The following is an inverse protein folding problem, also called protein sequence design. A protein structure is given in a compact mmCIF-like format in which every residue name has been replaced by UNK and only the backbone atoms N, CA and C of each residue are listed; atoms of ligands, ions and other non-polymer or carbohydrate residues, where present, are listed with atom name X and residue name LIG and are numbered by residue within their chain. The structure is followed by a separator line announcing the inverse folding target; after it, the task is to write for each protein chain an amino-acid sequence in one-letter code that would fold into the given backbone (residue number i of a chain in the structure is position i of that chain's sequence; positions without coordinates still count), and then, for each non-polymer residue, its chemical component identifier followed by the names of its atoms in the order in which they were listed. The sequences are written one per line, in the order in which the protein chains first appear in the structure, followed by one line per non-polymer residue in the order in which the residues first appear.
data_IF_793059669445
#
_entry.id   IF_793059669445
#
_cell.length_a   1.000
_cell.length_b   1.000
_cell.length_c   1.000
_cell.angle_alpha   90.00
_cell.angle_beta   90.00
_cell.angle_gamma   90.00
#
_symmetry.space_group_name_H-M   'P 1'
#
loop_
_entity.id
_entity.type
_entity.pdbx_description
1 polymer ?
#
# COMPACT_ATOMS: atom_id res chain seq x y z
N UNK A 1 -18.67 -21.67 -15.13
CA UNK A 1 -17.74 -20.57 -15.35
C UNK A 1 -17.87 -19.69 -14.04
N UNK A 2 -16.49 -19.55 -13.62
CA UNK A 2 -14.88 -19.90 -13.51
C UNK A 2 -14.41 -20.81 -12.97
N UNK A 3 -12.93 -20.53 -13.31
CA UNK A 3 -12.17 -21.44 -12.19
C UNK A 3 -11.89 -20.43 -10.40
N UNK A 4 -11.29 -21.13 -9.70
CA UNK A 4 -10.74 -21.25 -8.30
C UNK A 4 -9.66 -20.04 -8.77
N UNK A 5 -9.00 -19.60 -9.68
CA UNK A 5 -8.02 -19.03 -10.18
C UNK A 5 -8.24 -17.74 -9.11
N UNK A 6 -7.04 -17.50 -8.10
CA UNK A 6 -6.76 -16.52 -7.70
C UNK A 6 -6.16 -15.17 -8.41
N UNK A 7 -7.60 -13.69 -8.74
CA UNK A 7 -7.17 -13.24 -9.65
C UNK A 7 -6.06 -11.82 -9.05
N UNK A 8 -5.75 -11.73 -9.77
CA UNK A 8 -4.70 -10.53 -9.71
C UNK A 8 -5.23 -8.82 -9.85
N UNK A 9 -6.46 -8.49 -10.28
CA UNK A 9 -7.37 -7.86 -10.13
C UNK A 9 -7.96 -7.29 -9.19
N UNK A 10 -8.34 -8.55 -8.43
CA UNK A 10 -9.14 -8.13 -6.92
C UNK A 10 -8.56 -8.01 -6.14
N UNK A 11 -8.69 -6.68 -5.36
CA UNK A 11 -7.99 -6.04 -3.92
C UNK A 11 -8.09 -6.82 -2.98
N UNK A 12 -6.95 -7.70 -2.46
CA UNK A 12 -6.95 -8.74 -1.44
C UNK A 12 -6.05 -8.63 -0.73
N UNK A 13 -6.07 -8.58 0.60
CA UNK A 13 -5.08 -9.04 1.79
C UNK A 13 -5.40 -7.84 2.81
N UNK A 14 -4.57 -7.75 3.98
CA UNK A 14 -4.60 -6.76 5.66
C UNK A 14 -3.61 -5.84 5.32
N UNK A 15 -3.99 -4.39 4.89
CA UNK A 15 -3.21 -2.98 4.79
C UNK A 15 -2.51 -2.93 6.44
N UNK A 16 -1.06 -2.54 6.58
CA UNK A 16 -0.61 -1.77 7.56
C UNK A 16 0.06 -0.42 7.34
N UNK A 17 -0.12 0.41 8.02
CA UNK A 17 0.14 1.77 7.98
C UNK A 17 1.89 1.54 8.66
N UNK A 18 2.05 1.34 9.16
CA UNK A 18 3.70 0.43 9.73
C UNK A 18 3.66 -0.66 10.75
N UNK A 19 4.97 -1.24 11.19
CA UNK A 19 5.43 -2.37 11.86
C UNK A 19 4.34 -3.32 12.68
N UNK A 20 2.89 -3.90 12.08
CA UNK A 20 2.48 -4.32 13.38
C UNK A 20 1.07 -3.57 13.51
N UNK A 21 1.30 -2.50 12.92
CA UNK A 21 -0.07 -1.01 13.15
C UNK A 21 -0.95 -1.71 11.51
N UNK A 22 -2.21 -1.97 11.63
CA UNK A 22 -3.47 -2.11 10.67
C UNK A 22 -3.96 -0.59 10.09
N UNK A 23 -3.52 -0.62 9.07
CA UNK A 23 -4.58 0.74 8.47
C UNK A 23 -5.99 0.25 8.64
N UNK A 24 -6.78 1.74 8.49
CA UNK A 24 -7.64 2.00 8.52
C UNK A 24 -8.71 1.16 7.47
N UNK A 25 -9.44 0.44 7.55
CA UNK A 25 -10.33 -0.24 6.51
C UNK A 25 -10.35 0.58 5.63
N UNK A 26 -10.52 2.09 4.85
CA UNK A 26 -10.67 2.63 3.82
C UNK A 26 -9.46 2.14 2.88
N UNK A 27 -8.36 1.10 3.74
CA UNK A 27 -7.19 1.70 2.96
C UNK A 27 -7.16 -0.03 2.30
N UNK A 28 -7.13 -0.03 0.76
CA UNK A 28 -7.41 -0.94 0.09
C UNK A 28 -5.94 -1.45 -0.78
N UNK A 29 -5.69 -2.59 -0.69
CA UNK A 29 -4.54 -3.16 -1.62
C UNK A 29 -4.86 -2.89 -3.14
N UNK A 30 -3.83 -2.37 -3.79
CA UNK A 30 -3.47 -2.30 -5.29
C UNK A 30 -3.36 -3.45 -6.26
N UNK A 31 -4.25 -4.74 -5.69
CA UNK A 31 -3.91 -5.89 -6.24
C UNK A 31 -4.19 -7.12 -5.48
N UNK A 32 -3.69 -8.38 -5.49
CA UNK A 32 -4.10 -9.52 -4.84
C UNK A 32 -2.51 -9.21 -3.81
N UNK A 33 -2.83 -9.68 -2.75
CA UNK A 33 -1.91 -9.79 -1.97
C UNK A 33 -0.94 -11.34 -1.46
N UNK A 34 -1.97 -12.26 -2.16
CA UNK A 34 -1.57 -13.78 -2.68
C UNK A 34 -0.07 -13.19 -3.29
N UNK A 35 0.10 -12.97 -4.11
CA UNK A 35 0.93 -12.62 -5.60
C UNK A 35 1.96 -11.66 -4.91
N UNK A 36 2.15 -11.38 -3.78
CA UNK A 36 3.25 -10.51 -3.33
C UNK A 36 2.63 -9.16 -1.75
N UNK A 37 3.78 -9.14 -1.31
CA UNK A 37 3.55 -7.46 -1.23
C UNK A 37 3.38 -6.73 -1.41
N UNK A 38 2.42 -5.92 -1.40
CA UNK A 38 1.24 -4.47 -2.21
C UNK A 38 1.16 -3.43 -1.58
N UNK A 39 1.46 -2.26 -2.29
CA UNK A 39 1.14 -1.14 -1.73
C UNK A 39 -0.36 -1.08 -1.38
N UNK A 40 -0.87 -0.39 -0.68
CA UNK A 40 -2.54 -0.57 -0.36
C UNK A 40 -2.86 1.61 -0.47
N UNK A 41 -3.55 2.05 -1.26
CA UNK A 41 -3.93 3.01 -1.23
C UNK A 41 -5.71 3.32 -0.49
N UNK A 42 -5.83 4.57 -0.01
CA UNK A 42 -7.39 4.71 -0.09
C UNK A 42 -8.60 4.75 -0.87
N UNK A 43 -9.34 4.36 -0.93
CA UNK A 43 -10.07 3.42 -1.48
C UNK A 43 -10.96 4.63 -2.49
N UNK A 44 -10.76 4.38 -4.10
CA UNK A 44 -11.52 5.19 -4.66
C UNK A 44 -9.85 6.27 -5.08
N UNK A 45 -8.99 5.75 -4.59
CA UNK A 45 -7.35 6.69 -5.26
C UNK A 45 -6.71 5.56 -6.47
N UNK A 46 -5.96 6.24 -7.11
CA UNK A 46 -5.47 5.76 -7.80
C UNK A 46 -4.17 4.72 -7.94
N UNK A 47 -3.99 3.43 -8.00
CA UNK A 47 -2.91 2.66 -7.54
C UNK A 47 -1.73 3.53 -8.84
N UNK A 48 -0.30 3.53 -8.67
CA UNK A 48 0.86 3.86 -9.07
C UNK A 48 1.64 2.54 -9.38
N UNK A 49 2.82 2.64 -10.23
CA UNK A 49 3.53 1.41 -10.31
C UNK A 49 4.41 1.59 -9.18
N UNK A 50 5.10 2.55 -8.61
CA UNK A 50 5.78 3.24 -7.88
C UNK A 50 5.51 2.97 -6.61
N UNK A 51 4.64 2.12 -6.20
CA UNK A 51 4.00 1.83 -4.88
C UNK A 51 3.49 2.76 -4.14
N UNK A 52 3.10 3.91 -5.15
CA UNK A 52 2.69 5.39 -4.72
C UNK A 52 0.89 5.43 -5.15
N UNK A 53 0.27 6.14 -4.49
CA UNK A 53 -1.29 6.44 -4.90
C UNK A 53 -1.49 7.56 -5.45
N UNK A 54 -2.24 8.04 -6.09
CA UNK A 54 -2.99 9.30 -6.31
C UNK A 54 -4.56 9.59 -6.12
N UNK A 55 -4.22 10.67 -5.04
CA UNK A 55 -5.38 11.52 -5.04
C UNK A 55 -5.95 12.03 -6.44
N UNK A 56 -7.36 11.85 -6.97
CA UNK A 56 -7.80 12.85 -7.53
C UNK A 56 -8.27 14.05 -7.01
N UNK A 57 -8.53 14.10 -6.01
CA UNK A 57 -9.47 14.78 -5.14
C UNK A 57 -8.42 16.10 -4.27
N UNK A 58 -7.64 15.33 -3.75
CA UNK A 58 -6.28 16.06 -3.36
C UNK A 58 -5.31 16.95 -4.29
N UNK A 59 -5.30 16.23 -5.77
CA UNK A 59 -4.03 16.36 -6.48
C UNK A 59 -2.99 15.90 -6.23
N UNK A 60 -2.67 15.13 -5.21
CA UNK A 60 -1.88 15.15 -4.63
C UNK A 60 -0.97 13.21 -4.77
N UNK A 61 0.18 12.94 -5.12
CA UNK A 61 0.79 11.77 -4.96
C UNK A 61 1.11 11.51 -3.51
N UNK A 62 1.08 10.03 -3.01
CA UNK A 62 1.29 9.96 -1.31
C UNK A 62 1.18 8.71 -1.23
N UNK A 63 2.61 8.14 -0.55
CA UNK A 63 2.79 6.71 -0.30
C UNK A 63 1.83 6.63 1.46
N UNK A 64 1.37 5.47 0.88
CA UNK A 64 0.63 5.06 2.36
C UNK A 64 0.87 3.46 2.98
N UNK A 65 0.08 2.52 3.12
CA UNK A 65 -0.26 1.68 3.33
C UNK A 65 0.45 0.53 2.52
N UNK A 66 0.59 -0.50 3.42
CA UNK A 66 1.20 -1.81 2.47
C UNK A 66 0.57 -2.99 3.15
N UNK A 67 0.57 -4.17 2.41
CA UNK A 67 0.23 -5.56 3.05
C UNK A 67 1.06 -6.53 3.55
N UNK A 68 2.31 -5.96 4.20
CA UNK A 68 3.57 -6.41 4.45
C UNK A 68 3.46 -5.85 6.33
N UNK A 69 3.01 -6.60 6.63
CA UNK A 69 2.92 -6.30 8.24
C UNK A 69 3.84 -6.02 9.00
N UNK A 70 5.20 -6.57 9.18
CA UNK A 70 6.83 -6.65 9.25
C UNK A 70 7.31 -5.01 8.26
N UNK A 71 6.89 -4.85 7.59
CA UNK A 71 7.95 -3.67 6.73
C UNK A 71 8.96 -3.90 6.62
N UNK A 72 9.67 -5.21 6.28
CA UNK A 72 10.96 -5.66 5.73
C UNK A 72 11.41 -5.53 4.24
N UNK A 73 10.22 -5.61 3.72
CA UNK A 73 10.21 -5.50 1.95
C UNK A 73 10.19 -4.15 1.50
N UNK A 74 11.09 -4.02 0.47
CA UNK A 74 11.75 -2.91 0.10
C UNK A 74 10.56 -1.97 -0.91
N UNK A 75 9.22 -2.84 -1.07
CA UNK A 75 8.06 -2.23 -1.65
C UNK A 75 7.21 -1.66 -0.54
N UNK A 76 7.40 -1.79 0.84
CA UNK A 76 7.08 -1.37 1.67
C UNK A 76 7.64 -0.67 2.93
N UNK A 77 8.53 0.50 2.53
CA UNK A 77 10.17 0.90 2.90
C UNK A 77 8.89 1.93 4.58
N UNK A 78 9.78 1.62 5.38
CA UNK A 78 9.09 2.21 7.05
C UNK A 78 9.59 3.41 6.78
N UNK A 79 8.52 4.24 6.75
CA UNK A 79 8.50 5.88 6.81
C UNK A 79 8.73 6.60 8.22
N UNK A 80 10.29 5.97 8.34
CA UNK A 80 10.66 6.43 9.17
C UNK A 80 10.55 7.95 10.07
N UNK A 81 9.82 8.55 11.16
CA UNK A 81 9.90 9.79 11.57
C UNK A 81 10.66 10.47 11.26
N UNK A 82 10.08 11.35 10.48
CA UNK A 82 11.75 12.63 9.13
C UNK A 82 12.16 13.07 10.60
N UNK A 83 13.20 12.45 10.77
CA UNK A 83 14.86 13.66 11.62
C UNK A 83 15.21 14.43 10.71
N UNK A 84 14.70 15.74 11.00
CA UNK A 84 15.33 16.73 10.08
C UNK A 84 16.58 17.08 10.49
N UNK A 85 17.86 16.20 9.88
CA UNK A 85 19.28 17.02 10.16
C UNK A 85 19.46 16.59 8.20
N UNK A 86 18.79 17.84 7.77
CA UNK A 86 19.79 17.69 6.49
C UNK A 86 21.18 17.37 6.73
N UNK A 87 22.00 17.29 5.56
CA UNK A 87 23.51 17.14 5.22
C UNK A 87 23.71 18.94 5.01
N UNK A 88 24.57 20.06 5.57
CA UNK A 88 25.24 20.85 5.08
C UNK A 88 25.64 20.16 3.71
#
# INVERSE_FOLDING_TARGET
MGDTKTDLLISNGTCYYAKGKLADNYFIPCGNAAFGHIHCCSAGNKCLVDNACYSDEYGTTYLAACTNESYSDDRCPDKKAYRGTAPL
#
